data_IF_211753113644
#
_entry.id   IF_211753113644
#
_cell.length_a   1.000
_cell.length_b   1.000
_cell.length_c   1.000
_cell.angle_alpha   90.00
_cell.angle_beta   90.00
_cell.angle_gamma   90.00
#
_symmetry.space_group_name_H-M   'P 1'
#
loop_
_entity.id
_entity.type
_entity.pdbx_description
1 polymer ?
#
# COMPACT_ATOMS: atom_id res chain seq x y z
N UNK A 1 17.06 -7.16 9.69
CA UNK A 1 16.85 -6.49 8.83
C UNK A 1 15.77 -5.69 8.96
N UNK A 2 16.15 -4.03 8.52
CA UNK A 2 14.83 -2.91 8.84
C UNK A 2 14.55 -2.60 7.66
N UNK A 3 12.69 -2.20 8.03
CA UNK A 3 12.04 -2.05 6.47
C UNK A 3 11.32 -1.33 6.61
N UNK A 4 11.23 -0.21 5.60
CA UNK A 4 9.84 0.42 5.70
C UNK A 4 8.92 -0.34 5.13
N UNK A 5 7.65 -0.46 5.36
CA UNK A 5 6.33 -0.66 4.58
C UNK A 5 5.20 0.21 4.18
N UNK A 6 5.26 0.60 2.81
CA UNK A 6 4.08 1.28 2.32
C UNK A 6 3.30 0.77 1.65
N UNK A 7 2.22 0.94 1.43
CA UNK A 7 0.86 0.88 0.10
C UNK A 7 -0.02 2.08 -0.79
N UNK A 8 -1.10 1.42 -1.63
CA UNK A 8 -2.15 2.44 -1.93
C UNK A 8 -1.84 3.58 -2.19
N UNK A 9 -0.66 4.09 -3.37
CA UNK A 9 -0.47 5.24 -3.15
C UNK A 9 -1.64 6.06 -4.40
N UNK A 10 -2.04 5.40 -5.01
CA UNK A 10 -3.10 5.95 -6.22
C UNK A 10 -2.59 6.80 -6.75
N UNK A 11 -1.35 6.90 -7.25
CA UNK A 11 -0.64 8.18 -7.97
C UNK A 11 -1.63 8.65 -9.49
N UNK A 12 -2.01 9.61 -9.52
CA UNK A 12 -2.85 10.06 -10.63
C UNK A 12 -4.71 10.27 -10.43
N UNK A 13 -4.97 9.74 -9.04
CA UNK A 13 -6.33 9.66 -8.14
C UNK A 13 -6.62 11.62 -8.54
N UNK A 14 -7.74 11.48 -8.85
CA UNK A 14 -8.78 13.10 -8.74
C UNK A 14 -9.78 13.09 -8.08
N UNK A 15 -10.09 13.93 -6.88
CA UNK A 15 -10.72 13.92 -6.04
C UNK A 15 -11.91 15.00 -6.14
N UNK A 16 -12.92 14.68 -7.18
CA UNK A 16 -13.81 15.32 -7.31
C UNK A 16 -13.47 16.42 -8.95
N UNK A 17 -12.72 15.83 -9.39
CA UNK A 17 -11.92 16.92 -10.47
C UNK A 17 -10.86 17.54 -10.20
N UNK A 18 -10.26 17.83 -9.15
CA UNK A 18 -9.15 18.21 -8.23
C UNK A 18 -8.36 16.99 -8.38
N UNK A 19 -6.77 17.78 -8.87
CA UNK A 19 -5.65 17.49 -9.29
C UNK A 19 -4.67 17.58 -7.82
N UNK A 20 -4.65 15.95 -7.81
CA UNK A 20 -3.67 15.87 -6.32
C UNK A 20 -2.70 15.56 -5.96
N UNK A 21 -1.63 15.79 -7.84
CA UNK A 21 -0.15 15.61 -8.07
C UNK A 21 0.61 16.47 -6.40
N UNK A 22 -0.17 17.73 -6.21
CA UNK A 22 0.86 18.69 -5.00
C UNK A 22 1.00 17.45 -3.94
N UNK A 23 -0.01 17.23 -3.48
CA UNK A 23 -0.20 16.13 -2.11
C UNK A 23 0.36 14.84 -1.80
N UNK A 24 0.29 13.96 -3.70
CA UNK A 24 1.85 12.59 -3.89
C UNK A 24 2.88 13.43 -3.54
N UNK A 25 3.34 14.74 -3.98
CA UNK A 25 4.67 15.38 -3.74
C UNK A 25 4.99 15.57 -2.33
N UNK A 26 4.26 15.99 -1.91
CA UNK A 26 4.08 16.36 -0.14
C UNK A 26 4.66 15.31 0.56
N UNK A 27 3.26 14.26 0.45
CA UNK A 27 3.79 12.76 0.49
C UNK A 27 5.58 12.01 0.76
N UNK A 28 5.55 12.31 -0.99
CA UNK A 28 6.82 12.12 -1.15
C UNK A 28 8.01 12.29 -0.73
N UNK A 29 8.00 13.98 -0.47
CA UNK A 29 8.73 14.52 0.59
C UNK A 29 9.48 14.16 2.06
N UNK A 30 8.26 13.71 2.27
CA UNK A 30 8.09 13.25 3.68
C UNK A 30 8.85 11.49 3.75
N UNK A 31 8.29 10.61 2.94
CA UNK A 31 9.00 9.34 2.48
C UNK A 31 10.71 9.40 2.33
N UNK A 32 10.38 10.68 1.33
CA UNK A 32 12.16 10.24 1.10
C UNK A 32 12.98 11.03 2.46
N UNK A 33 12.13 11.98 3.82
CA UNK A 33 12.76 12.63 4.60
C UNK A 33 12.89 10.72 5.94
N UNK A 34 12.05 10.38 5.77
CA UNK A 34 12.17 9.45 6.37
C UNK A 34 13.05 7.87 6.49
N UNK A 35 13.11 7.98 4.93
CA UNK A 35 14.15 7.21 4.30
C UNK A 35 15.93 7.43 4.55
N UNK A 36 15.59 9.01 4.66
CA UNK A 36 16.63 9.35 5.28
C UNK A 36 17.36 9.32 6.70
N UNK A 37 16.14 9.16 7.35
CA UNK A 37 16.33 9.35 8.79
C UNK A 37 16.83 7.98 8.98
N UNK A 38 15.90 6.95 8.60
CA UNK A 38 15.83 5.46 9.10
C UNK A 38 16.56 4.58 8.25
N UNK A 39 17.55 5.03 7.39
CA UNK A 39 19.01 4.09 6.79
C UNK A 39 18.00 2.75 6.59
N UNK A 40 17.08 2.34 6.14
CA UNK A 40 16.52 0.99 5.73
C UNK A 40 17.36 -0.12 4.96
N UNK A 41 17.10 -1.12 4.88
CA UNK A 41 17.37 -2.15 4.19
C UNK A 41 16.75 -2.48 2.88
N UNK A 42 15.60 -2.09 3.29
CA UNK A 42 14.49 -1.92 2.19
C UNK A 42 13.04 -1.37 2.81
N UNK A 43 12.79 -0.94 1.47
CA UNK A 43 11.66 -0.37 1.06
C UNK A 43 10.60 -1.26 0.08
N UNK A 44 8.77 -1.45 1.11
CA UNK A 44 8.16 -2.07 0.53
C UNK A 44 6.87 -1.59 -0.12
N UNK A 45 6.92 -1.51 -0.72
CA UNK A 45 5.70 -0.90 -2.09
C UNK A 45 4.76 -1.98 -2.41
N UNK A 46 3.32 -2.11 -1.47
CA UNK A 46 2.45 -3.39 -1.23
C UNK A 46 1.25 -2.90 -2.42
N UNK A 47 0.86 -2.99 -3.83
CA UNK A 47 0.58 -2.32 -4.77
C UNK A 47 -0.38 -1.34 -4.68
N UNK A 48 -0.95 -1.25 -5.75
CA UNK A 48 -1.71 -0.17 -5.73
C UNK A 48 -1.15 1.32 -6.40
N UNK A 49 -0.10 1.52 -7.16
CA UNK A 49 0.72 2.70 -7.17
C UNK A 49 0.28 3.62 -7.94
N UNK A 50 -0.86 2.94 -9.07
CA UNK A 50 -1.53 4.03 -9.75
C UNK A 50 -3.00 4.04 -8.99
N UNK A 51 -3.98 4.98 -9.72
CA UNK A 51 -5.02 4.98 -9.56
C UNK A 51 -6.04 4.16 -10.67
N UNK A 52 -5.34 4.07 -11.66
CA UNK A 52 -5.91 3.57 -12.68
C UNK A 52 -4.67 2.44 -13.59
N UNK A 53 -4.90 1.71 -14.03
CA UNK A 53 -4.21 0.51 -15.32
C UNK A 53 -3.69 1.51 -15.97
N UNK A 54 -4.08 2.45 -16.27
CA UNK A 54 -3.59 3.50 -17.60
C UNK A 54 -3.30 5.13 -17.18
N UNK A 55 -1.86 4.99 -16.59
CA UNK A 55 -1.81 6.34 -16.25
C UNK A 55 -1.73 6.99 -16.71
N UNK A 56 -1.92 8.75 -16.77
CA UNK A 56 -1.72 9.74 -17.40
C UNK A 56 0.19 9.93 -17.26
N UNK A 57 1.17 10.73 -18.14
CA UNK A 57 2.14 10.46 -18.09
C UNK A 57 2.72 11.61 -17.04
N UNK A 58 1.90 12.03 -16.70
CA UNK A 58 1.77 12.93 -15.24
C UNK A 58 1.99 12.13 -13.91
N UNK A 59 1.49 11.09 -13.92
CA UNK A 59 0.73 10.74 -13.26
C UNK A 59 2.49 9.31 -13.12
N UNK A 60 2.66 8.70 -14.23
CA UNK A 60 4.34 8.18 -14.62
C UNK A 60 5.18 9.00 -14.26
N UNK A 61 5.33 10.37 -14.51
CA UNK A 61 6.38 10.94 -14.53
C UNK A 61 6.64 11.11 -12.63
N UNK A 62 5.43 11.02 -12.05
CA UNK A 62 5.73 11.29 -10.86
C UNK A 62 6.09 10.20 -9.85
N UNK A 63 5.85 9.00 -10.54
CA UNK A 63 6.25 7.93 -10.20
C UNK A 63 7.80 7.56 -9.90
N UNK A 64 7.94 8.10 -11.26
CA UNK A 64 9.59 7.94 -11.71
C UNK A 64 10.49 8.45 -10.77
N UNK A 65 9.82 9.75 -10.66
CA UNK A 65 10.72 10.57 -9.47
C UNK A 65 11.12 10.78 -8.46
N UNK A 66 9.80 9.22 -7.93
CA UNK A 66 9.76 9.45 -6.22
C UNK A 66 10.70 7.99 -6.40
N UNK A 67 10.60 7.05 -7.40
CA UNK A 67 11.68 6.15 -7.08
C UNK A 67 13.27 6.71 -7.18
N UNK A 68 13.73 7.68 -7.99
CA UNK A 68 14.52 8.12 -8.19
C UNK A 68 15.03 9.01 -6.96
N UNK A 69 14.52 9.38 -6.53
CA UNK A 69 14.89 10.23 -5.11
C UNK A 69 14.67 9.49 -4.16
N UNK A 70 14.08 8.70 -4.01
CA UNK A 70 14.19 6.88 -2.61
C UNK A 70 15.63 7.01 -3.16
N UNK A 71 15.77 6.12 -4.16
CA UNK A 71 16.69 5.25 -4.15
C UNK A 71 18.36 6.58 -3.69
N UNK A 72 18.40 8.01 -3.98
CA UNK A 72 19.20 8.48 -4.11
C UNK A 72 19.23 8.93 -2.68
N UNK A 73 18.42 9.14 -1.79
CA UNK A 73 18.05 8.89 -0.04
C UNK A 73 18.74 8.24 0.65
N UNK A 74 18.92 6.77 -0.05
CA UNK A 74 19.53 5.89 0.69
C UNK A 74 19.97 4.76 -0.78
N UNK A 75 21.06 4.82 -1.03
CA UNK A 75 21.31 3.87 -2.34
C UNK A 75 21.48 2.51 -1.99
N UNK A 76 21.95 2.20 -0.90
CA UNK A 76 22.38 0.69 -0.63
C UNK A 76 20.78 0.34 -0.19
N UNK A 77 19.93 0.68 -0.16
CA UNK A 77 18.59 0.32 -0.02
C UNK A 77 17.79 -0.44 -1.24
N UNK A 78 17.32 -1.52 -0.58
CA UNK A 78 16.64 -2.25 -2.23
C UNK A 78 14.88 -1.47 -2.03
N UNK A 79 14.53 -1.42 -3.19
CA UNK A 79 13.34 -1.06 -3.44
C UNK A 79 12.77 -2.11 -3.61
N UNK A 80 11.51 -2.38 -3.24
CA UNK A 80 10.61 -3.59 -3.89
C UNK A 80 8.97 -3.45 -3.90
N UNK A 81 8.25 -3.35 -5.04
CA UNK A 81 7.27 -2.90 -5.87
C UNK A 81 6.82 -4.06 -6.36
N UNK A 82 4.97 -4.44 -5.80
CA UNK A 82 4.47 -5.16 -6.54
C UNK A 82 3.33 -4.53 -7.04
N UNK A 83 2.38 -5.10 -7.95
CA UNK A 83 0.95 -5.03 -8.66
C UNK A 83 0.11 -4.77 -7.78
N UNK A 84 -0.92 -3.69 -8.04
CA UNK A 84 -2.15 -4.12 -6.91
C UNK A 84 -3.46 -3.97 -8.13
N UNK A 85 -4.73 -4.17 -7.25
CA UNK A 85 -5.26 -4.67 -8.75
C UNK A 85 -5.93 -3.25 -9.32
N UNK A 86 -5.40 -1.78 -8.95
CA UNK A 86 -5.47 -1.39 -9.80
C UNK A 86 -4.25 -0.88 -10.89
N UNK A 87 -3.22 -1.91 -10.98
CA UNK A 87 -2.32 -1.35 -11.68
C UNK A 87 -1.95 -2.43 -12.64
N UNK A 88 -1.76 -1.85 -13.97
CA UNK A 88 -0.99 -2.53 -15.22
C UNK A 88 -0.16 -3.09 -15.11
N UNK A 89 -0.32 -4.49 -14.60
CA UNK A 89 1.02 -5.03 -14.34
C UNK A 89 2.04 -4.92 -15.25
N UNK A 90 1.50 -5.30 -17.00
CA UNK A 90 2.32 -5.10 -18.27
C UNK A 90 3.38 -4.43 -18.23
N UNK A 91 2.42 -3.24 -17.57
CA UNK A 91 3.32 -1.35 -17.83
C UNK A 91 4.32 -1.54 -16.51
N UNK A 92 4.24 -2.01 -15.55
CA UNK A 92 5.18 -1.99 -14.48
C UNK A 92 6.49 -3.23 -15.06
N UNK A 93 6.08 -4.24 -15.30
CA UNK A 93 6.83 -5.19 -16.06
C UNK A 93 7.90 -5.08 -17.03
N UNK A 94 7.33 -4.22 -17.96
CA UNK A 94 7.90 -3.10 -19.06
C UNK A 94 9.35 -2.38 -18.40
N UNK A 95 9.19 -1.50 -17.50
CA UNK A 95 10.32 -0.84 -17.04
C UNK A 95 11.43 -1.67 -16.09
N UNK A 96 10.95 -3.20 -15.80
CA UNK A 96 11.57 -3.75 -14.80
C UNK A 96 13.19 -3.87 -14.73
N UNK A 97 13.73 -3.75 -15.83
CA UNK A 97 15.14 -4.44 -16.79
C UNK A 97 15.91 -3.00 -15.87
N UNK A 98 15.37 -2.06 -16.54
CA UNK A 98 15.99 -0.30 -16.40
C UNK A 98 16.01 -0.10 -14.56
N UNK A 99 14.79 -0.69 -13.93
CA UNK A 99 14.83 -0.49 -12.57
C UNK A 99 16.05 -1.13 -11.66
N UNK A 100 16.33 -1.99 -12.03
CA UNK A 100 17.29 -2.77 -11.42
C UNK A 100 18.92 -2.24 -11.07
N UNK A 101 18.88 -1.09 -12.23
CA UNK A 101 20.26 -0.49 -11.96
C UNK A 101 20.10 0.25 -10.43
N UNK A 102 18.80 0.88 -10.40
CA UNK A 102 18.84 1.72 -9.19
C UNK A 102 18.42 0.94 -7.65
N UNK A 103 18.19 -0.54 -7.89
CA UNK A 103 18.27 -1.61 -7.03
C UNK A 103 16.58 -1.41 -6.61
N UNK A 104 15.67 -1.18 -7.20
CA UNK A 104 14.44 -1.57 -7.73
C UNK A 104 14.20 -3.12 -8.32
N UNK A 105 13.60 -3.38 -7.36
CA UNK A 105 12.69 -5.18 -7.94
C UNK A 105 11.37 -4.38 -8.00
N UNK A 106 10.88 -4.78 -9.72
CA UNK A 106 9.51 -4.87 -9.88
C UNK A 106 9.13 -6.08 -9.84
N UNK A 107 7.88 -6.33 -9.66
CA UNK A 107 7.02 -7.91 -9.69
C UNK A 107 5.30 -7.69 -10.03
N UNK A 108 5.53 -7.41 -11.16
CA UNK A 108 3.58 -7.25 -11.58
C UNK A 108 3.29 -8.25 -11.56
N UNK A 109 3.72 -9.51 -12.03
CA UNK A 109 3.21 -10.86 -12.40
C UNK A 109 3.81 -11.52 -11.73
N UNK A 110 3.43 -13.09 -11.19
CA UNK A 110 4.07 -14.18 -11.22
C UNK A 110 4.11 -14.84 -12.80
N UNK A 111 5.51 -15.13 -12.61
CA UNK A 111 5.80 -16.22 -14.18
C UNK A 111 6.03 -17.43 -13.69
N UNK A 112 5.39 -18.45 -14.84
CA UNK A 112 5.38 -19.85 -14.23
C UNK A 112 6.64 -20.62 -15.68
N UNK A 113 6.89 -21.43 -15.35
CA UNK A 113 7.87 -22.26 -16.10
C UNK A 113 6.71 -23.06 -17.74
N UNK A 114 7.69 -24.53 -17.88
CA UNK A 114 6.87 -24.91 -18.89
C UNK A 114 5.65 -25.66 -18.50
N UNK A 115 6.11 -26.65 -17.36
CA UNK A 115 5.17 -27.12 -16.91
C UNK A 115 3.73 -26.54 -15.58
N UNK A 116 3.91 -24.98 -15.92
CA UNK A 116 3.17 -24.01 -15.46
C UNK A 116 3.12 -23.81 -13.67
N UNK A 117 4.07 -24.57 -13.21
CA UNK A 117 4.99 -24.45 -11.93
C UNK A 117 4.98 -22.50 -11.73
N UNK A 118 4.70 -22.42 -10.79
CA UNK A 118 5.13 -20.69 -10.24
C UNK A 118 7.05 -20.12 -10.19
N UNK A 119 7.73 -19.67 -10.94
CA UNK A 119 8.97 -19.48 -10.95
C UNK A 119 9.62 -18.61 -9.61
N UNK A 120 9.44 -19.95 -8.40
CA UNK A 120 9.60 -18.88 -6.78
C UNK A 120 10.93 -18.08 -6.99
N UNK A 121 11.98 -18.25 -7.44
CA UNK A 121 13.57 -17.79 -7.32
C UNK A 121 13.32 -16.41 -8.27
N UNK A 122 12.23 -16.06 -8.90
CA UNK A 122 11.79 -14.98 -9.17
C UNK A 122 10.72 -13.71 -8.73
N UNK A 123 10.36 -13.87 -7.42
CA UNK A 123 9.42 -14.22 -6.67
C UNK A 123 10.20 -13.39 -5.53
N UNK A 124 11.45 -14.72 -4.66
CA UNK A 124 12.13 -14.55 -3.79
C UNK A 124 13.64 -14.08 -4.07
N UNK A 125 13.53 -12.98 -3.21
CA UNK A 125 14.86 -12.21 -3.25
C UNK A 125 15.88 -12.19 -1.55
N UNK A 126 17.42 -12.65 -2.20
CA UNK A 126 17.74 -12.34 -0.57
C UNK A 126 19.05 -10.97 -0.42
N UNK A 127 18.61 -10.09 0.56
CA UNK A 127 19.68 -9.12 0.84
C UNK A 127 21.07 -10.06 1.69
N UNK A 128 22.10 -10.18 1.12
CA UNK A 128 23.00 -10.63 1.85
C UNK A 128 23.32 -10.21 2.96
N UNK A 129 23.12 -11.19 4.47
CA UNK A 129 23.30 -10.96 5.48
C UNK A 129 22.11 -10.09 6.36
N UNK A 130 21.36 -9.96 5.96
CA UNK A 130 20.18 -9.30 6.00
C UNK A 130 18.69 -10.14 5.99
N UNK A 131 17.92 -11.04 5.17
CA UNK A 131 17.45 -12.02 4.79
C UNK A 131 16.65 -11.98 3.76
N UNK A 132 15.34 -12.63 3.85
CA UNK A 132 14.77 -12.52 2.42
C UNK A 132 13.34 -11.77 2.25
N UNK A 133 13.30 -11.48 0.76
CA UNK A 133 11.75 -10.92 1.01
C UNK A 133 11.08 -11.29 -0.50
N UNK A 134 10.04 -12.09 0.06
CA UNK A 134 8.68 -12.39 -1.16
C UNK A 134 8.48 -11.53 -1.72
N UNK A 135 7.85 -11.36 -2.82
CA UNK A 135 6.79 -10.49 -3.85
C UNK A 135 6.05 -11.11 -3.90
N UNK A 136 4.43 -11.09 -3.73
CA UNK A 136 3.11 -11.70 -4.03
C UNK A 136 2.18 -10.54 -4.80
N UNK A 137 2.20 -9.90 -6.32
CA UNK A 137 1.41 -8.94 -6.66
C UNK A 137 0.21 -9.72 -6.86
N UNK A 138 -0.83 -8.72 -7.08
CA UNK A 138 -2.17 -8.73 -6.97
C UNK A 138 -2.73 -10.14 -8.19
N UNK A 139 -3.72 -10.71 -7.98
CA UNK A 139 -4.32 -11.94 -8.65
C UNK A 139 -5.46 -12.06 -8.32
N UNK A 140 -6.28 -12.76 -9.31
CA UNK A 140 -8.01 -12.91 -9.27
C UNK A 140 -7.72 -14.03 -8.13
N UNK A 141 -7.42 -14.89 -9.05
CA UNK A 141 -7.37 -16.58 -8.73
C UNK A 141 -6.00 -16.82 -7.73
N UNK A 142 -5.91 -17.59 -6.41
CA UNK A 142 -4.96 -18.26 -6.01
C UNK A 142 -5.05 -19.88 -5.87
N UNK A 143 -4.94 -20.25 -7.37
CA UNK A 143 -4.98 -21.67 -7.46
C UNK A 143 -4.04 -22.48 -6.64
N UNK A 144 -2.70 -21.98 -6.31
CA UNK A 144 -1.81 -22.87 -5.79
C UNK A 144 -1.58 -21.93 -4.44
N UNK A 145 -0.65 -23.07 -3.61
CA UNK A 145 -0.57 -22.76 -2.44
C UNK A 145 1.18 -22.45 -2.07
N UNK A 146 0.44 -21.04 -3.15
CA UNK A 146 2.08 -20.32 -3.33
C UNK A 146 2.87 -19.26 -1.77
N UNK A 147 2.42 -19.48 -0.82
CA UNK A 147 2.90 -18.97 0.89
C UNK A 147 3.68 -19.87 1.00
N UNK A 148 3.00 -21.26 0.79
CA UNK A 148 3.87 -22.64 1.72
C UNK A 148 4.68 -22.93 0.57
N UNK A 149 4.52 -23.10 -0.88
CA UNK A 149 5.88 -22.97 -1.86
C UNK A 149 7.05 -22.01 -1.38
N UNK A 150 6.88 -20.91 -1.21
CA UNK A 150 7.38 -19.98 -1.03
C UNK A 150 8.82 -20.57 0.55
N UNK A 151 7.52 -20.63 1.43
CA UNK A 151 8.14 -20.57 2.54
C UNK A 151 9.27 -22.41 2.79
N UNK A 152 9.02 -23.06 2.21
CA UNK A 152 9.75 -24.73 2.05
C UNK A 152 10.68 -23.76 1.12
N UNK A 153 10.84 -23.24 0.02
CA UNK A 153 11.71 -22.94 -0.63
C UNK A 153 12.90 -22.20 -0.34
N UNK A 154 12.63 -21.07 0.45
CA UNK A 154 13.28 -20.61 1.56
C UNK A 154 13.59 -21.19 3.05
N UNK A 155 13.29 -22.12 3.89
CA UNK A 155 13.66 -23.17 4.36
C UNK A 155 15.02 -23.59 3.99
N UNK A 156 14.83 -23.94 2.95
CA UNK A 156 16.16 -25.08 1.74
C UNK A 156 17.18 -24.14 2.60
N UNK A 157 17.31 -22.84 1.94
CA UNK A 157 18.60 -21.90 2.02
C UNK A 157 18.86 -21.11 3.18
N UNK A 158 18.02 -20.82 3.96
CA UNK A 158 17.75 -20.47 5.29
C UNK A 158 18.53 -20.93 6.50
N UNK A 159 19.86 -20.98 6.56
CA UNK A 159 20.81 -21.82 7.39
C UNK A 159 20.62 -20.82 8.58
N UNK A 160 21.10 -19.45 8.23
CA UNK A 160 21.12 -19.00 9.25
C UNK A 160 19.54 -18.24 10.12
N UNK A 161 18.53 -18.44 9.83
CA UNK A 161 17.44 -17.99 10.77
C UNK A 161 17.55 -16.72 10.22
N UNK A 162 17.80 -16.30 9.11
CA UNK A 162 17.91 -14.60 8.68
C UNK A 162 15.65 -14.59 8.68
N UNK A 163 15.41 -13.49 8.68
CA UNK A 163 13.83 -13.13 8.47
C UNK A 163 13.72 -13.22 7.14
N UNK A 164 12.28 -13.81 7.05
CA UNK A 164 11.81 -13.60 5.68
C UNK A 164 10.34 -12.59 5.34
N UNK A 165 10.69 -11.85 4.90
CA UNK A 165 9.23 -10.41 4.55
C UNK A 165 8.36 -11.10 3.84
N UNK A 166 7.02 -11.07 3.46
CA UNK A 166 5.64 -11.33 3.04
C UNK A 166 5.44 -10.18 2.28
N UNK A 167 5.09 -9.59 0.84
CA UNK A 167 4.54 -8.81 -0.03
C UNK A 167 3.48 -9.24 -0.94
N UNK A 168 2.23 -8.39 -0.21
CA UNK A 168 1.31 -9.20 -0.77
C UNK A 168 -0.10 -7.75 -1.09
N UNK A 169 -1.19 -7.91 -2.11
CA UNK A 169 -2.19 -7.30 -2.25
C UNK A 169 -3.20 -7.92 -2.58
N UNK A 170 -4.11 -7.73 -1.28
CA UNK A 170 -4.93 -8.99 -0.85
C UNK A 170 -5.86 -8.60 0.24
N UNK A 171 -6.89 -9.10 0.00
CA UNK A 171 -8.15 -8.93 1.09
C UNK A 171 -7.68 -10.44 2.08
N UNK A 172 -8.29 -10.12 3.95
CA UNK A 172 -7.70 -11.29 4.51
C UNK A 172 -9.02 -11.43 5.61
N UNK A 173 -9.32 -11.77 5.95
CA UNK A 173 -10.97 -12.37 6.30
C UNK A 173 -10.37 -11.57 8.00
N UNK A 174 -11.44 -11.20 8.46
CA UNK A 174 -11.44 -10.17 9.39
C UNK A 174 -10.73 -8.58 9.51
N UNK A 175 -10.29 -8.33 8.25
CA UNK A 175 -9.99 -7.14 8.29
C UNK A 175 -10.90 -5.77 8.24
N UNK A 176 -10.29 -4.66 8.95
CA UNK A 176 -11.47 -4.07 9.04
C UNK A 176 -11.53 -2.92 7.71
N UNK A 177 -12.87 -2.82 6.68
CA UNK A 177 -12.54 -2.26 5.69
C UNK A 177 -13.22 -0.68 5.73
N UNK A 178 -13.24 -0.29 6.86
CA UNK A 178 -13.51 1.07 7.12
C UNK A 178 -12.61 2.41 5.92
N UNK A 179 -13.91 3.02 5.24
CA UNK A 179 -13.12 4.16 4.27
C UNK A 179 -12.75 3.30 2.99
N UNK A 180 -13.22 2.05 3.15
CA UNK A 180 -13.08 1.13 1.73
C UNK A 180 -13.99 1.08 0.85
N UNK A 181 -14.29 1.55 -0.76
CA UNK A 181 -15.98 1.22 -1.03
C UNK A 181 -15.60 -0.02 -1.39
N UNK A 182 -16.45 -1.22 -0.63
CA UNK A 182 -16.71 -2.41 -0.89
C UNK A 182 -17.30 -2.23 -1.85
N UNK A 183 -18.19 -1.43 -3.02
CA UNK A 183 -18.54 -1.87 -3.95
C UNK A 183 -18.06 -1.93 -5.34
N UNK A 184 -16.57 -1.40 -5.68
CA UNK A 184 -15.89 -1.65 -6.32
C UNK A 184 -14.80 -2.91 -6.20
N UNK A 185 -14.95 -3.25 -5.13
CA UNK A 185 -14.54 -5.07 -5.18
C UNK A 185 -15.13 -6.09 -5.59
N UNK A 186 -14.99 -6.23 -6.51
CA UNK A 186 -15.75 -7.21 -7.59
C UNK A 186 -15.78 -8.38 -6.23
N UNK A 187 -16.01 -9.37 -5.74
CA UNK A 187 -16.61 -10.37 -5.03
C UNK A 187 -15.22 -10.27 -4.03
N UNK A 188 -15.29 -10.18 -3.03
CA UNK A 188 -14.36 -10.42 -1.92
C UNK A 188 -13.83 -11.99 -1.53
N UNK A 189 -12.88 -12.35 -2.46
CA UNK A 189 -12.48 -13.58 -1.90
C UNK A 189 -11.47 -13.16 -0.68
N UNK A 190 -11.62 -12.78 0.21
CA UNK A 190 -11.16 -13.01 1.61
C UNK A 190 -9.97 -14.12 1.66
N UNK A 191 -8.57 -13.96 1.73
CA UNK A 191 -7.38 -15.16 2.21
C UNK A 191 -8.03 -15.47 3.91
N UNK A 192 -7.73 -16.41 3.74
CA UNK A 192 -7.65 -17.05 5.51
C UNK A 192 -6.00 -16.36 6.08
N UNK A 193 -6.21 -16.13 7.65
CA UNK A 193 -4.88 -15.79 7.90
C UNK A 193 -4.07 -16.90 7.82
N UNK A 194 -5.02 -18.36 8.06
CA UNK A 194 -3.87 -19.14 8.53
C UNK A 194 -3.19 -20.20 7.09
N UNK A 195 -3.64 -19.22 5.83
CA UNK A 195 -3.07 -19.13 4.05
C UNK A 195 -1.71 -18.86 4.37
N UNK A 196 -1.09 -17.74 5.40
CA UNK A 196 0.16 -17.47 4.85
C UNK A 196 1.06 -18.52 5.83
N UNK A 197 0.31 -19.61 7.13
CA UNK A 197 1.48 -20.39 7.76
C UNK A 197 2.45 -19.91 8.24
N UNK A 198 3.69 -20.18 8.62
CA UNK A 198 4.32 -19.36 10.30
C UNK A 198 6.00 -19.59 10.30
N UNK A 199 5.96 -19.23 8.58
CA UNK A 199 7.59 -19.10 8.17
C UNK A 199 7.94 -17.53 7.37
N UNK A 200 6.65 -17.05 7.92
CA UNK A 200 6.84 -15.57 7.49
C UNK A 200 7.20 -14.07 9.23
N UNK A 201 8.43 -13.54 8.84
CA UNK A 201 8.39 -12.66 10.07
C UNK A 201 7.43 -11.78 10.07
N UNK A 202 7.41 -11.02 8.70
CA UNK A 202 6.15 -10.00 8.45
C UNK A 202 5.43 -10.28 7.09
N UNK A 203 4.28 -9.75 7.33
CA UNK A 203 3.21 -10.03 6.02
C UNK A 203 3.06 -8.31 5.82
N UNK A 204 3.61 -7.94 4.50
CA UNK A 204 3.26 -6.71 4.11
C UNK A 204 2.06 -6.25 3.33
N UNK A 205 0.93 -5.94 3.57
CA UNK A 205 -0.22 -6.45 2.60
C UNK A 205 -0.55 -4.58 2.61
N UNK A 206 -1.34 -4.20 0.94
CA UNK A 206 -1.98 -3.66 0.94
C UNK A 206 -3.37 -3.89 0.30
N UNK A 207 -4.01 -2.73 -0.22
CA UNK A 207 -5.24 -3.12 -0.97
C UNK A 207 -6.24 -2.67 0.25
N UNK A 208 -6.38 -2.98 1.66
CA UNK A 208 -7.11 -1.98 2.43
C UNK A 208 -6.60 -1.19 3.14
N UNK A 209 -7.06 0.14 2.89
CA UNK A 209 -6.69 1.30 2.95
C UNK A 209 -7.07 1.78 4.60
N UNK A 210 -7.29 1.28 5.43
CA UNK A 210 -7.13 1.25 7.02
C UNK A 210 -5.90 0.57 7.41
N UNK A 211 -5.15 1.37 7.90
CA UNK A 211 -3.94 1.03 8.40
C UNK A 211 -4.24 0.02 9.76
N UNK A 212 -4.14 -0.93 9.93
CA UNK A 212 -4.39 -2.17 11.25
C UNK A 212 -3.00 -3.45 10.49
N UNK A 213 -3.38 -4.33 12.14
CA UNK A 213 -2.69 -5.41 12.03
C UNK A 213 -3.72 -6.45 12.83
N UNK A 214 -2.99 -8.14 12.20
CA UNK A 214 -3.95 -9.04 11.99
C UNK A 214 -2.75 -9.70 12.83
N UNK A 215 -2.81 -10.87 13.49
CA UNK A 215 -2.29 -11.75 14.15
C UNK A 215 -2.80 -13.20 13.86
N UNK A 216 -1.59 -14.03 13.45
CA UNK A 216 -2.05 -15.37 12.59
C UNK A 216 -0.95 -16.04 13.56
N UNK A 217 -1.10 -17.30 14.67
CA UNK A 217 -0.50 -17.64 15.03
C UNK A 217 1.48 -16.96 15.66
N UNK A 218 1.02 -15.89 16.29
CA UNK A 218 2.05 -14.44 16.48
C UNK A 218 2.60 -14.32 15.75
N UNK A 219 2.17 -14.12 14.76
CA UNK A 219 3.25 -13.61 13.00
C UNK A 219 2.16 -11.96 12.73
N UNK A 220 2.64 -11.46 12.51
CA UNK A 220 1.91 -10.23 11.84
C UNK A 220 1.99 -9.65 10.56
N UNK A 221 0.52 -10.06 10.41
CA UNK A 221 -0.15 -9.27 9.09
C UNK A 221 -0.32 -7.66 9.21
N UNK A 222 0.10 -7.01 8.45
CA UNK A 222 0.30 -5.72 8.40
C UNK A 222 -0.50 -4.99 6.85
N UNK A 223 -1.62 -3.93 7.04
CA UNK A 223 -2.09 -3.15 6.10
C UNK A 223 -1.39 -1.68 6.60
N UNK A 224 -0.52 -1.36 5.96
CA UNK A 224 0.14 -0.02 5.91
C UNK A 224 -0.79 0.98 5.92
N UNK A 225 -1.51 0.47 5.08
CA UNK A 225 -2.86 2.02 4.45
C UNK A 225 -2.60 2.57 3.58
N UNK A 226 -3.41 3.34 2.95
CA UNK A 226 -3.56 4.39 1.24
C UNK A 226 -2.54 5.23 2.43
N UNK A 227 -1.55 6.24 1.43
CA UNK A 227 -0.38 7.02 1.40
C UNK A 227 -1.06 8.80 1.39
N UNK A 228 -2.80 9.04 0.88
CA UNK A 228 -3.51 9.90 1.03
C UNK A 228 -4.68 9.45 1.52
N UNK A 229 -5.48 10.23 2.05
CA UNK A 229 -7.30 9.90 2.11
C UNK A 229 -7.89 10.03 0.69
N UNK A 230 -8.07 8.52 1.02
CA UNK A 230 -8.76 8.17 -0.86
C UNK A 230 -10.29 8.82 -1.12
N UNK A 231 -10.88 8.75 0.02
CA UNK A 231 -12.47 9.10 0.53
C UNK A 231 -12.26 9.60 1.59
N UNK A 232 -13.66 11.06 1.98
CA UNK A 232 -13.82 11.38 3.12
C UNK A 232 -14.12 10.62 4.20
N UNK A 233 -14.62 9.28 4.21
CA UNK A 233 -14.79 7.99 5.57
C UNK A 233 -13.44 7.75 5.72
N UNK A 234 -11.90 8.17 5.43
CA UNK A 234 -10.94 7.83 6.25
C UNK A 234 -10.62 8.73 7.55
N UNK A 235 -11.27 8.40 8.20
CA UNK A 235 -11.10 9.74 9.43
C UNK A 235 -9.89 8.90 10.64
N UNK A 236 -8.62 8.65 10.05
CA UNK A 236 -7.94 8.22 10.76
C UNK A 236 -6.55 8.66 10.21
N UNK A 237 -5.63 8.32 11.24
CA UNK A 237 -3.96 9.44 10.11
C UNK A 237 -3.62 8.17 9.61
N UNK A 238 -3.08 8.52 8.37
CA UNK A 238 -2.29 7.46 7.57
C UNK A 238 -0.50 7.49 7.78
N UNK A 239 -0.19 6.43 7.78
CA UNK A 239 1.20 6.54 8.31
C UNK A 239 2.06 5.07 7.17
N UNK A 240 3.47 5.39 7.37
CA UNK A 240 4.08 4.09 6.44
C UNK A 240 4.58 3.45 8.16
N UNK A 241 5.03 2.17 7.95
CA UNK A 241 5.27 0.91 9.26
C UNK A 241 6.78 0.84 8.79
N UNK A 242 7.71 1.27 9.98
CA UNK A 242 8.72 0.94 9.89
C UNK A 242 9.28 -0.92 11.25
N UNK A 243 9.50 -1.48 10.30
CA UNK A 243 9.94 -2.53 11.36
C UNK A 243 11.40 -2.97 11.13
N UNK A 244 11.90 -3.82 12.55
CA UNK A 244 12.99 -4.48 12.49
C UNK A 244 12.70 -5.85 12.97
N UNK A 245 13.62 -6.62 12.46
CA UNK A 245 13.44 -8.06 12.19
C UNK A 245 14.74 -8.85 12.54
N UNK A 246 15.54 -9.20 13.51
CA UNK A 246 16.86 -9.88 13.17
C UNK A 246 16.76 -11.42 12.67
N UNK A 247 15.66 -12.19 12.69
CA UNK A 247 15.14 -13.51 12.93
C UNK A 247 14.16 -14.18 12.27
N UNK A 248 13.77 -15.40 12.02
CA UNK A 248 12.37 -15.48 11.41
C UNK A 248 11.26 -15.50 12.31
N UNK A 249 11.45 -15.26 13.28
CA UNK A 249 10.94 -15.24 14.75
C UNK A 249 11.01 -14.33 15.79
N UNK A 250 11.47 -13.18 15.56
CA UNK A 250 11.52 -12.00 16.19
C UNK A 250 11.29 -10.82 15.39
N UNK A 251 10.55 -10.04 15.62
CA UNK A 251 9.83 -8.61 15.63
C UNK A 251 10.78 -7.36 16.51
N UNK A 252 11.93 -7.09 16.50
CA UNK A 252 12.72 -6.01 17.63
C UNK A 252 11.68 -5.32 17.83
N UNK A 253 11.38 -4.14 16.72
CA UNK A 253 10.66 -3.18 16.21
C UNK A 253 9.64 -2.93 15.54
N UNK A 254 8.19 -2.31 15.41
CA UNK A 254 7.21 -2.54 15.13
C UNK A 254 6.68 -0.93 15.52
N UNK A 255 6.77 -0.20 14.31
CA UNK A 255 5.99 1.36 14.84
C UNK A 255 5.72 2.02 13.66
N UNK A 256 5.12 2.99 13.28
CA UNK A 256 3.94 3.37 12.90
C UNK A 256 4.93 4.99 12.71
N UNK A 257 4.72 5.70 11.15
CA UNK A 257 5.29 6.78 11.10
C UNK A 257 4.48 7.40 10.32
N UNK A 258 3.27 9.01 11.31
CA UNK A 258 2.14 9.23 10.45
C UNK A 258 2.81 10.40 9.65
N UNK A 259 1.91 10.18 8.44
CA UNK A 259 2.11 11.08 7.30
C UNK A 259 1.26 11.91 7.09
N UNK A 260 1.88 13.32 7.45
CA UNK A 260 1.32 14.89 7.61
C UNK A 260 0.23 14.86 6.21
N UNK A 261 -1.06 14.78 5.98
CA UNK A 261 -1.86 15.26 4.57
C UNK A 261 -1.74 17.21 4.59
N UNK A 262 -1.52 17.14 2.92
CA UNK A 262 -1.41 18.36 2.68
C UNK A 262 -2.53 18.88 2.83
N UNK A 263 -3.72 18.34 2.23
CA UNK A 263 -5.04 18.92 2.04
C UNK A 263 -6.02 17.73 3.36
N UNK A 264 -7.11 18.83 4.14
CA UNK A 264 -7.64 17.54 5.08
C UNK A 264 -8.96 17.33 4.64
N UNK A 265 -9.74 16.98 5.06
CA UNK A 265 -10.88 16.37 4.67
C UNK A 265 -12.30 16.72 5.66
N UNK A 266 -12.85 17.68 5.15
CA UNK A 266 -14.09 17.94 6.59
C UNK A 266 -14.91 17.67 5.69
N UNK A 267 -16.13 17.20 7.26
CA UNK A 267 -17.42 16.76 7.13
C UNK A 267 -18.56 17.42 7.80
N UNK A 268 -19.31 18.09 6.90
CA UNK A 268 -20.19 19.39 7.60
C UNK A 268 -21.62 19.10 6.97
N UNK A 269 -22.80 19.05 8.15
CA UNK A 269 -22.13 18.74 9.60
C UNK A 269 -22.11 16.78 9.35
N UNK A 270 -21.50 16.55 10.37
CA UNK A 270 -21.37 15.20 11.07
C UNK A 270 -22.86 14.36 10.51
N UNK A 271 -23.82 14.75 10.96
CA UNK A 271 -24.83 14.25 10.52
C UNK A 271 -25.50 15.37 9.20
N UNK A 272 -26.69 14.23 8.39
CA UNK A 272 -27.32 15.13 7.38
C UNK A 272 -28.38 16.28 8.25
N UNK A 273 -28.22 17.42 7.68
CA UNK A 273 -29.31 18.42 8.49
C UNK A 273 -30.36 19.29 7.10
N UNK A 274 -31.54 19.59 7.46
CA UNK A 274 -31.78 20.41 6.39
C UNK A 274 -30.84 21.43 5.75
N UNK A 275 -31.35 22.03 4.56
CA UNK A 275 -30.61 22.79 3.44
C UNK A 275 -29.57 24.14 4.37
N UNK A 276 -31.02 25.34 4.94
CA UNK A 276 -31.13 26.38 5.90
C UNK A 276 -30.06 25.99 6.78
N UNK A 277 -29.91 24.46 7.60
CA UNK A 277 -29.28 24.75 9.01
C UNK A 277 -27.31 24.42 8.11
N UNK A 278 -27.15 23.75 7.01
CA UNK A 278 -26.53 23.77 6.41
C UNK A 278 -25.52 24.84 5.83
N UNK A 279 -26.04 25.53 5.40
CA UNK A 279 -25.86 26.78 4.92
C UNK A 279 -25.20 27.96 6.61
N UNK A 280 -26.18 27.51 7.66
CA UNK A 280 -25.42 28.17 8.77
C UNK A 280 -23.89 27.82 9.32
N UNK A 281 -24.20 26.60 9.70
CA UNK A 281 -22.76 25.96 9.85
C UNK A 281 -22.13 26.33 8.88
N UNK A 282 -21.91 26.32 7.46
CA UNK A 282 -20.84 26.81 6.66
C UNK A 282 -20.51 27.81 6.59
N UNK A 283 -21.49 29.15 7.20
CA UNK A 283 -21.08 30.51 7.36
C UNK A 283 -20.31 30.48 8.23
N UNK A 284 -19.99 29.68 9.74
CA UNK A 284 -19.46 29.53 10.81
C UNK A 284 -18.17 29.02 10.62
N UNK A 285 -18.15 27.95 9.57
CA UNK A 285 -16.80 27.19 9.35
C UNK A 285 -15.84 27.91 8.93
N UNK A 286 -14.78 27.92 9.84
CA UNK A 286 -13.45 28.80 9.84
C UNK A 286 -12.41 26.92 9.84
N UNK A 287 -11.88 26.92 8.68
CA UNK A 287 -11.11 25.68 8.36
C UNK A 287 -9.60 26.22 9.21
N UNK A 288 -8.71 25.55 9.78
CA UNK A 288 -7.74 25.68 10.13
C UNK A 288 -6.46 25.33 9.40
N UNK A 289 -6.77 24.85 8.28
CA UNK A 289 -5.84 24.26 7.10
C UNK A 289 -7.18 23.98 5.72
N UNK A 290 -6.12 24.30 4.70
CA UNK A 290 -7.15 23.96 3.34
C UNK A 290 -7.32 22.44 3.50
N UNK A 291 -8.11 22.48 2.35
CA UNK A 291 -8.53 21.05 2.36
C UNK A 291 -10.20 20.92 1.60
N UNK A 292 -10.62 19.65 1.55
CA UNK A 292 -11.77 19.04 1.06
C UNK A 292 -12.80 19.52 1.80
N UNK A 293 -13.66 19.77 1.35
CA UNK A 293 -15.40 19.94 1.99
C UNK A 293 -16.48 18.94 1.63
N UNK A 294 -16.95 18.15 2.30
CA UNK A 294 -18.14 17.27 2.10
C UNK A 294 -19.62 17.99 3.03
N UNK A 295 -20.31 18.47 2.42
CA UNK A 295 -21.64 18.79 2.75
C UNK A 295 -22.64 17.94 2.92
N UNK A 296 -23.11 17.26 4.27
CA UNK A 296 -24.41 16.67 4.30
C UNK A 296 -25.83 17.24 4.53
N UNK A 297 -26.25 16.83 3.66
CA UNK A 297 -27.77 18.14 3.26
C UNK A 297 -28.82 16.54 3.21
N UNK A 298 -29.70 17.12 4.22
CA UNK A 298 -31.14 16.24 4.33
C UNK A 298 -32.04 16.40 3.28
N UNK A 299 -32.20 15.48 2.38
CA UNK A 299 -33.13 15.95 1.24
C UNK A 299 -34.32 14.81 1.68
N UNK A 300 -35.66 16.05 1.16
CA UNK A 300 -36.65 15.23 1.78
C UNK A 300 -37.52 14.58 0.76
N UNK A 301 -37.50 14.76 -0.40
CA UNK A 301 -37.85 14.78 -2.03
C UNK A 301 -36.57 14.25 -2.59
N UNK A 302 -36.64 13.29 -3.77
CA UNK A 302 -36.00 13.30 -5.15
C UNK A 302 -35.12 14.29 -5.86
N UNK A 303 -34.22 14.81 -5.93
CA UNK A 303 -33.84 15.89 -6.31
C UNK A 303 -33.91 15.57 -8.22
N UNK A 304 -35.03 16.34 -8.96
CA UNK A 304 -34.74 16.25 -10.11
C UNK A 304 -33.64 16.53 -10.75
N UNK A 305 -33.52 15.02 -12.24
CA UNK A 305 -32.25 14.98 -12.44
C UNK A 305 -31.31 15.97 -13.59
N UNK A 306 -31.55 17.11 -12.99
CA UNK A 306 -31.31 18.45 -13.27
C UNK A 306 -30.54 19.78 -13.02
N UNK A 307 -30.26 19.26 -11.23
CA UNK A 307 -28.65 19.71 -10.60
C UNK A 307 -27.42 19.38 -10.81
#
# INVERSE_FOLDING_TARGET
MKVIHTADWHIGQSFYNYDRSEEHKFFFDQLNSIVKQEKPDALLISGDIYNTSLPSNSATKLYTDALINLHKSCTSMRIYVIAGNHDSYTQLEATRQVWKLANVKICGTIKYDNDKKPILDDLIDYIPGKGYVATIPYRYLLDIDIFKQIQERVRQKNISNEPLFMMGHLAVQNSNFTGHDLNNIGGIDCESTDSFGNYFSYIALGHIHYPQTLLNQGRIIRYSGSALHINFDENYPHSVTVITSNSINSIEELREIVIEQKEKMYTLPAQPAPFEEVIKILNEFNPDKSGYLRLNILVKDYLPNNC
#
